data_IF_482338938533
#
_entry.id   IF_482338938533
#
_cell.length_a   1.000
_cell.length_b   1.000
_cell.length_c   1.000
_cell.angle_alpha   90.00
_cell.angle_beta   90.00
_cell.angle_gamma   90.00
#
_symmetry.space_group_name_H-M   'P 1'
#
loop_
_entity.id
_entity.type
_entity.pdbx_description
1 polymer ?
#
# COMPACT_ATOMS: atom_id res chain seq x y z
N UNK A 1 -19.24 -14.40 -17.52
CA UNK A 1 -19.54 -12.91 -17.16
C UNK A 1 -17.59 -12.70 -16.54
N UNK A 2 -16.95 -12.17 -17.75
CA UNK A 2 -15.43 -12.12 -17.41
C UNK A 2 -15.32 -10.00 -17.08
N UNK A 3 -15.85 -9.77 -16.05
CA UNK A 3 -15.10 -8.57 -15.11
C UNK A 3 -13.49 -7.95 -15.96
N UNK A 4 -13.52 -7.06 -17.03
CA UNK A 4 -12.45 -6.63 -16.87
C UNK A 4 -11.97 -5.55 -15.98
N UNK A 5 -11.18 -6.16 -15.20
CA UNK A 5 -10.72 -5.04 -14.04
C UNK A 5 -9.56 -4.34 -14.69
N UNK A 6 -9.93 -3.15 -14.76
CA UNK A 6 -9.68 -1.89 -15.25
C UNK A 6 -8.31 -1.59 -13.97
N UNK A 7 -7.40 -1.33 -15.18
CA UNK A 7 -6.17 -0.85 -14.18
C UNK A 7 -5.98 0.08 -13.39
N UNK A 8 -6.40 0.41 -12.15
CA UNK A 8 -6.10 1.70 -11.24
C UNK A 8 -4.49 2.40 -11.34
N UNK A 9 -5.00 3.15 -11.52
CA UNK A 9 -3.78 4.14 -11.26
C UNK A 9 -3.40 4.28 -9.59
N UNK A 10 -1.80 4.60 -9.93
CA UNK A 10 -1.21 5.16 -8.72
C UNK A 10 -1.09 6.24 -8.46
N UNK A 11 -1.84 7.30 -7.31
CA UNK A 11 -1.97 9.00 -7.44
C UNK A 11 -0.56 9.03 -6.81
N UNK A 12 -0.28 10.50 -7.52
CA UNK A 12 1.26 10.91 -6.94
C UNK A 12 0.41 12.36 -5.97
N UNK A 13 0.59 12.57 -4.91
CA UNK A 13 0.00 13.86 -4.36
C UNK A 13 -1.37 14.05 -3.64
N UNK A 14 -2.21 12.41 -4.13
CA UNK A 14 -3.33 12.36 -3.33
C UNK A 14 -3.45 11.56 -2.01
N UNK A 15 -3.36 12.38 -0.69
CA UNK A 15 -3.00 11.43 0.78
C UNK A 15 -4.03 11.27 1.44
N UNK A 16 -5.52 12.24 0.54
CA UNK A 16 -6.81 11.96 1.03
C UNK A 16 -7.30 11.07 0.94
N UNK A 17 -7.97 9.82 2.06
CA UNK A 17 -8.47 8.61 1.41
C UNK A 17 -9.94 8.64 0.90
N UNK A 18 -10.79 9.94 1.19
CA UNK A 18 -11.87 10.08 -0.04
C UNK A 18 -11.90 10.44 -1.14
N UNK A 19 -10.56 11.14 -1.51
CA UNK A 19 -10.59 11.31 -2.77
C UNK A 19 -9.66 9.83 -3.76
N UNK A 20 -9.01 9.04 -2.98
CA UNK A 20 -8.68 8.29 -3.43
C UNK A 20 -9.62 7.27 -3.77
N UNK A 21 -10.66 7.01 -2.92
CA UNK A 21 -12.01 5.79 -2.97
C UNK A 21 -13.08 6.20 -4.51
N UNK A 22 -13.25 7.69 -4.13
CA UNK A 22 -14.26 8.96 -4.94
C UNK A 22 -13.66 8.24 -6.36
N UNK A 23 -12.29 8.41 -6.57
CA UNK A 23 -11.38 8.73 -8.03
C UNK A 23 -10.65 7.03 -8.04
N UNK A 24 -11.44 6.02 -7.48
CA UNK A 24 -11.22 4.79 -7.73
C UNK A 24 -9.59 4.34 -7.77
N UNK A 25 -8.58 5.15 -7.05
CA UNK A 25 -7.09 5.40 -7.37
C UNK A 25 -6.46 3.63 -6.38
N UNK A 26 -5.51 3.55 -6.90
CA UNK A 26 -4.67 2.19 -6.07
C UNK A 26 -4.31 2.91 -4.48
N UNK A 27 -5.13 1.98 -4.18
CA UNK A 27 -4.59 2.52 -2.74
C UNK A 27 -3.73 1.20 -1.93
N UNK A 28 -3.19 1.53 -0.87
CA UNK A 28 -2.12 0.21 -0.59
C UNK A 28 -2.19 0.25 1.13
N UNK A 29 -3.14 -0.29 1.79
CA UNK A 29 -3.43 -0.91 3.24
C UNK A 29 -2.36 -1.38 3.56
N UNK A 30 -1.75 -0.71 4.78
CA UNK A 30 -0.77 -1.43 5.63
C UNK A 30 -1.03 -1.71 7.33
N UNK A 31 -2.58 -1.67 7.21
CA UNK A 31 -2.79 -1.61 8.84
C UNK A 31 -2.52 -2.85 9.14
N UNK A 32 -3.00 -4.03 8.62
CA UNK A 32 -2.81 -5.35 9.12
C UNK A 32 -1.55 -5.35 9.29
N UNK A 33 -0.17 -5.13 8.36
CA UNK A 33 1.00 -4.82 8.89
C UNK A 33 1.35 -4.69 9.89
N UNK A 34 0.49 -3.37 10.26
CA UNK A 34 0.98 -2.56 11.83
C UNK A 34 0.60 -3.23 12.98
N UNK A 35 -0.91 -3.65 12.41
CA UNK A 35 -1.57 -4.51 13.76
C UNK A 35 -0.77 -5.61 14.17
N UNK A 36 -0.11 -6.87 13.23
CA UNK A 36 0.54 -7.51 13.28
C UNK A 36 2.63 -7.14 14.24
N UNK A 37 2.69 -5.79 13.92
CA UNK A 37 3.52 -5.31 14.25
C UNK A 37 3.78 -5.10 15.84
N UNK A 38 2.28 -4.80 16.41
CA UNK A 38 1.98 -4.40 17.45
C UNK A 38 1.75 -5.49 18.19
N UNK A 39 1.11 -6.32 17.64
CA UNK A 39 0.91 -7.75 18.44
C UNK A 39 2.37 -8.41 18.78
N UNK A 40 3.54 -8.30 18.08
CA UNK A 40 4.90 -9.06 17.77
C UNK A 40 5.35 -9.03 19.54
N UNK A 41 5.58 -7.79 19.75
CA UNK A 41 5.42 -7.26 21.19
C UNK A 41 6.91 -7.16 21.12
N UNK A 42 7.52 -7.06 20.04
CA UNK A 42 9.36 -6.65 20.29
C UNK A 42 9.59 -4.82 20.19
N UNK A 43 10.48 -4.80 20.96
CA UNK A 43 10.89 -3.51 21.71
C UNK A 43 11.32 -3.02 20.51
N UNK A 44 12.00 -3.05 19.58
CA UNK A 44 12.71 -2.86 17.61
C UNK A 44 12.47 -3.41 16.98
N UNK A 45 12.00 -3.54 16.09
CA UNK A 45 11.93 -3.80 14.42
C UNK A 45 13.11 -2.65 13.32
N UNK A 46 13.47 -3.56 12.64
CA UNK A 46 14.08 -3.21 11.55
C UNK A 46 12.72 -3.52 9.98
N UNK A 47 12.60 -2.73 9.54
CA UNK A 47 12.15 -2.72 8.55
C UNK A 47 12.97 -2.42 7.49
N UNK A 48 13.55 -3.19 6.37
CA UNK A 48 14.62 -3.41 5.64
C UNK A 48 13.85 -2.59 4.57
N UNK A 49 14.36 -2.27 3.79
CA UNK A 49 14.16 -0.79 2.59
C UNK A 49 13.69 -1.95 1.04
N UNK A 50 12.50 -2.14 0.79
CA UNK A 50 12.57 -2.93 -0.46
C UNK A 50 13.52 -2.56 -1.61
N UNK A 51 14.18 -3.90 -1.74
CA UNK A 51 15.26 -3.48 -3.10
C UNK A 51 14.46 -3.36 -4.32
N UNK A 52 14.38 -2.20 -5.06
CA UNK A 52 14.40 -2.05 -6.35
C UNK A 52 15.06 -2.60 -7.49
N UNK A 53 15.00 -3.72 -7.92
CA UNK A 53 16.10 -3.90 -8.59
C UNK A 53 15.86 -3.34 -10.36
N UNK A 54 16.93 -2.39 -9.92
CA UNK A 54 17.48 -1.13 -11.37
C UNK A 54 17.89 -2.01 -12.44
N UNK A 55 17.38 -3.56 -13.44
CA UNK A 55 18.27 -3.70 -14.35
C UNK A 55 18.71 -2.27 -15.45
N UNK A 56 19.92 -2.17 -15.25
CA UNK A 56 19.61 -0.98 -16.35
C UNK A 56 20.09 -1.42 -17.80
#
# INVERSE_FOLDING_TARGET
>A
MTEQKKKKLIPIGIDDFKELVEQNYYFADKSLLIKELLDSGAAVILVPRPQKRVLC
#
